data_IF_201349160090
#
_entry.id   IF_201349160090
#
_cell.length_a   1.000
_cell.length_b   1.000
_cell.length_c   1.000
_cell.angle_alpha   90.00
_cell.angle_beta   90.00
_cell.angle_gamma   90.00
#
_symmetry.space_group_name_H-M   'P 1'
#
loop_
_entity.id
_entity.type
_entity.pdbx_description
1 polymer ?
#
# COMPACT_ATOMS: atom_id res chain seq x y z
N UNK A 1 -14.70 23.83 -0.89
CA UNK A 1 -14.37 22.41 -1.33
C UNK A 1 -13.89 22.55 -2.61
N UNK A 2 -13.77 22.91 -3.37
CA UNK A 2 -13.23 24.01 -4.39
C UNK A 2 -11.14 23.51 -4.48
N UNK A 3 -11.47 24.78 -3.38
CA UNK A 3 -9.90 24.89 -2.89
C UNK A 3 -9.41 23.52 -2.26
N UNK A 4 -9.87 22.75 -1.52
CA UNK A 4 -9.66 21.36 -0.78
C UNK A 4 -9.27 20.29 -1.83
N UNK A 5 -10.09 20.67 -3.02
CA UNK A 5 -10.36 19.41 -4.07
C UNK A 5 -8.99 19.70 -5.13
N UNK A 6 -8.52 21.34 -5.46
CA UNK A 6 -7.52 22.14 -5.77
C UNK A 6 -5.78 21.33 -5.01
N UNK A 7 -5.56 21.50 -3.96
CA UNK A 7 -4.67 20.93 -2.92
C UNK A 7 -4.45 19.05 -2.89
N UNK A 8 -5.64 18.72 -2.92
CA UNK A 8 -5.59 16.90 -3.77
C UNK A 8 -5.06 16.61 -4.86
N UNK A 9 -5.74 17.45 -6.00
CA UNK A 9 -5.46 17.29 -7.58
C UNK A 9 -3.85 17.93 -7.56
N UNK A 10 -3.71 18.68 -6.82
CA UNK A 10 -1.06 19.54 -6.56
C UNK A 10 -1.15 18.16 -6.58
N UNK A 11 -1.71 17.38 -4.97
CA UNK A 11 -0.90 16.17 -4.92
C UNK A 11 -0.60 15.16 -5.96
N UNK A 12 -1.83 15.17 -6.53
CA UNK A 12 -1.62 13.85 -7.39
C UNK A 12 -0.53 14.61 -8.52
N UNK A 13 -0.59 16.08 -9.05
CA UNK A 13 0.30 16.25 -9.68
C UNK A 13 1.84 16.34 -9.27
N UNK A 14 2.17 16.35 -7.94
CA UNK A 14 3.81 15.72 -6.97
C UNK A 14 4.20 14.47 -7.70
N UNK A 15 3.23 13.62 -8.35
CA UNK A 15 3.89 12.07 -8.77
C UNK A 15 4.82 12.36 -9.90
N UNK A 16 5.03 13.10 -10.72
CA UNK A 16 5.30 13.24 -11.88
C UNK A 16 6.40 14.02 -11.31
N UNK A 17 7.23 13.84 -10.43
CA UNK A 17 8.37 14.52 -10.15
C UNK A 17 9.12 13.66 -9.59
N UNK A 18 10.25 13.45 -10.37
CA UNK A 18 11.37 11.86 -9.97
C UNK A 18 11.48 12.06 -8.63
N UNK A 19 11.74 12.51 -8.04
CA UNK A 19 12.39 12.34 -6.31
C UNK A 19 11.35 12.27 -5.15
N UNK A 20 10.18 12.91 -5.57
CA UNK A 20 9.24 13.22 -4.48
C UNK A 20 8.17 12.19 -5.21
N UNK A 21 7.97 11.95 -6.41
CA UNK A 21 6.54 11.18 -6.70
C UNK A 21 6.62 9.79 -5.87
N UNK A 22 7.60 9.30 -6.08
CA UNK A 22 7.83 7.65 -5.47
C UNK A 22 7.05 7.99 -4.23
N UNK A 23 7.18 8.53 -3.16
CA UNK A 23 6.35 8.91 -1.67
C UNK A 23 5.00 8.77 -2.14
N UNK A 24 4.69 9.73 -2.80
CA UNK A 24 3.26 10.51 -3.39
C UNK A 24 2.62 8.89 -3.99
N UNK A 25 2.90 8.29 -4.71
CA UNK A 25 2.58 7.20 -5.47
C UNK A 25 2.17 5.82 -4.34
N UNK A 26 3.59 5.39 -3.62
CA UNK A 26 3.92 4.67 -2.39
C UNK A 26 2.10 5.12 -0.97
N UNK A 27 2.38 6.68 -0.93
CA UNK A 27 1.27 6.66 -0.31
C UNK A 27 -0.14 6.32 -0.83
N UNK A 28 -0.41 6.76 -2.50
CA UNK A 28 -1.62 6.22 -2.78
C UNK A 28 -2.21 4.78 -2.39
N UNK A 29 -0.99 3.92 -2.64
CA UNK A 29 -1.42 2.48 -2.10
C UNK A 29 -1.69 2.26 -1.16
N UNK A 30 -0.69 3.02 -0.30
CA UNK A 30 -1.23 2.57 1.40
C UNK A 30 -2.65 3.14 1.72
N UNK A 31 -3.01 3.85 1.08
CA UNK A 31 -3.92 4.79 1.40
C UNK A 31 -5.16 3.89 0.83
N UNK A 32 -5.22 3.55 -0.02
CA UNK A 32 -6.02 2.39 -1.31
C UNK A 32 -6.33 0.83 0.17
N UNK A 33 -5.24 0.55 0.84
CA UNK A 33 -5.17 -0.83 1.50
C UNK A 33 -5.41 0.06 2.70
N UNK A 34 -5.93 1.26 3.53
CA UNK A 34 -6.51 1.27 4.72
C UNK A 34 -7.52 1.52 4.36
N UNK A 35 -8.09 1.99 2.81
CA UNK A 35 -9.58 2.05 2.86
C UNK A 35 -10.19 1.02 3.14
N UNK A 36 -9.63 -0.30 2.30
CA UNK A 36 -10.22 -1.50 2.26
C UNK A 36 -10.67 -2.01 3.97
N UNK A 37 -9.62 -1.55 4.86
CA UNK A 37 -9.89 -1.68 6.14
C UNK A 37 -10.77 -0.81 7.02
N UNK A 38 -11.28 0.30 6.62
CA UNK A 38 -12.76 0.83 7.20
C UNK A 38 -13.66 0.70 7.60
N UNK A 39 -14.35 -0.50 6.33
CA UNK A 39 -15.59 -0.84 6.89
C UNK A 39 -16.10 -1.29 8.50
N UNK A 40 -14.43 -2.74 8.25
CA UNK A 40 -14.55 -2.90 9.83
C UNK A 40 -14.25 -1.73 11.28
N UNK A 41 -13.75 -0.63 11.29
CA UNK A 41 -13.90 0.28 11.99
C UNK A 41 -14.84 1.41 11.81
N UNK A 42 -15.79 0.31 10.63
CA UNK A 42 -18.19 1.49 11.02
C UNK A 42 -18.23 0.90 11.47
N UNK A 43 -18.23 -0.98 11.78
CA UNK A 43 -19.00 -1.61 12.88
C UNK A 43 -18.69 -1.35 13.97
N UNK A 44 -17.53 -1.42 14.59
CA UNK A 44 -17.12 -0.57 15.68
C UNK A 44 -17.57 0.97 16.26
N UNK A 45 -17.47 1.64 15.42
CA UNK A 45 -18.24 3.32 15.27
C UNK A 45 -19.36 3.13 15.68
N UNK A 46 -20.29 2.20 15.12
CA UNK A 46 -21.97 1.92 15.19
C UNK A 46 -22.15 0.98 16.48
N UNK A 47 -21.48 0.16 16.57
CA UNK A 47 -21.59 -0.56 17.98
C UNK A 47 -21.52 0.34 19.17
N UNK A 48 -20.75 0.92 19.38
CA UNK A 48 -19.85 1.72 20.29
C UNK A 48 -21.14 3.02 19.97
N UNK A 49 -21.58 3.60 18.90
CA UNK A 49 -22.09 4.62 19.31
C UNK A 49 -23.66 4.82 19.43
N UNK A 50 -24.41 3.71 19.04
CA UNK A 50 -25.68 3.32 19.36
C UNK A 50 -25.67 3.13 20.60
N UNK A 51 -24.41 2.42 21.34
CA UNK A 51 -24.30 2.22 23.03
C UNK A 51 -24.82 3.57 23.78
N UNK A 52 -23.89 4.62 23.40
CA UNK A 52 -23.67 5.73 24.02
C UNK A 52 -25.09 6.90 23.50
N UNK A 53 -25.46 6.51 22.44
CA UNK A 53 -26.93 7.01 21.91
C UNK A 53 -27.73 6.91 23.13
N UNK A 54 -28.15 5.66 23.00
CA UNK A 54 -28.99 4.78 24.23
C UNK A 54 -29.13 5.34 25.61
N UNK A 55 -27.37 5.41 26.05
CA UNK A 55 -27.51 5.59 27.78
C UNK A 55 -27.15 6.72 27.51
N UNK A 56 -26.43 7.42 26.87
CA UNK A 56 -26.59 9.62 27.26
C UNK A 56 -27.59 10.08 26.26
N UNK A 57 -28.67 10.01 25.82
CA UNK A 57 -29.33 10.83 25.17
C UNK A 57 -29.99 12.01 25.67
N UNK A 58 -29.58 12.10 26.99
CA UNK A 58 -30.79 13.41 27.48
C UNK A 58 -29.40 14.27 27.60
N UNK A 59 -27.77 14.00 27.18
CA UNK A 59 -26.96 15.10 26.69
C UNK A 59 -27.14 15.53 25.68
N UNK A 60 -26.70 16.87 25.11
CA UNK A 60 -27.39 17.25 23.53
C UNK A 60 -26.32 16.87 22.63
N UNK A 61 -24.80 16.45 23.25
CA UNK A 61 -23.77 16.04 22.33
C UNK A 61 -24.07 14.48 21.88
N UNK A 62 -25.31 13.74 22.35
CA UNK A 62 -25.79 12.50 21.98
C UNK A 62 -27.68 12.75 22.12
N UNK A 63 -27.95 13.28 21.36
CA UNK A 63 -29.23 13.75 21.42
C UNK A 63 -29.68 13.11 19.86
N UNK A 64 -29.24 13.13 18.80
CA UNK A 64 -29.02 12.29 17.76
C UNK A 64 -28.24 11.10 17.44
N UNK A 65 -28.54 9.85 16.63
CA UNK A 65 -28.22 9.03 16.46
C UNK A 65 -26.81 9.49 15.04
N UNK A 66 -26.68 10.39 14.18
CA UNK A 66 -25.48 10.95 13.62
C UNK A 66 -24.80 11.66 14.32
N UNK A 67 -25.19 12.52 15.51
CA UNK A 67 -23.97 13.21 16.54
C UNK A 67 -23.42 12.42 17.32
N UNK A 68 -24.70 11.27 18.20
CA UNK A 68 -23.74 10.16 18.56
C UNK A 68 -22.17 9.32 17.94
N UNK A 69 -22.53 9.22 16.32
CA UNK A 69 -21.88 8.16 15.89
C UNK A 69 -20.47 9.30 15.50
N UNK A 70 -20.68 10.83 15.21
CA UNK A 70 -19.49 11.75 14.78
C UNK A 70 -18.65 11.69 16.08
N UNK A 71 -19.41 12.08 17.06
CA UNK A 71 -19.19 11.98 18.71
C UNK A 71 -18.56 10.84 19.14
N UNK A 72 -18.93 9.70 18.89
CA UNK A 72 -17.85 8.26 19.36
C UNK A 72 -17.09 8.13 18.28
N UNK A 73 -16.59 8.63 17.18
CA UNK A 73 -15.74 8.03 16.34
C UNK A 73 -14.79 9.29 16.47
N UNK A 74 -14.75 10.75 17.20
CA UNK A 74 -14.22 11.47 17.65
C UNK A 74 -13.17 10.60 19.29
N UNK A 75 -14.09 10.32 20.19
CA UNK A 75 -13.71 9.77 21.33
C UNK A 75 -12.78 8.61 20.51
N UNK A 76 -12.43 8.04 19.63
CA UNK A 76 -11.91 7.37 18.93
C UNK A 76 -10.00 7.64 18.96
N UNK A 77 -10.07 8.98 18.67
CA UNK A 77 -8.99 9.80 18.38
C UNK A 77 -8.47 10.46 19.29
N UNK A 78 -9.36 11.05 20.65
CA UNK A 78 -9.12 11.64 21.70
C UNK A 78 -9.77 11.41 23.03
N UNK A 79 -8.38 10.82 23.67
CA UNK A 79 -9.33 10.43 25.12
C UNK A 79 -9.39 11.18 26.33
N UNK A 80 -10.35 12.24 25.87
CA UNK A 80 -10.83 13.22 26.75
C UNK A 80 -12.16 12.98 27.27
N UNK A 81 -12.32 12.90 28.95
CA UNK A 81 -13.53 12.04 29.23
C UNK A 81 -14.55 13.29 29.60
N UNK A 82 -14.28 14.23 30.46
CA UNK A 82 -14.69 15.32 31.33
C UNK A 82 -15.65 16.39 30.47
N UNK A 83 -14.93 16.95 29.52
CA UNK A 83 -15.72 17.81 28.70
C UNK A 83 -16.63 17.18 27.45
N UNK A 84 -16.67 16.27 27.04
CA UNK A 84 -16.51 15.69 25.54
C UNK A 84 -17.52 14.79 26.02
N UNK A 85 -17.58 14.16 26.74
CA UNK A 85 -18.88 12.55 26.45
C UNK A 85 -20.05 13.20 27.96
N UNK A 86 -19.29 13.64 29.12
CA UNK A 86 -20.52 13.74 30.08
C UNK A 86 -20.31 15.51 30.51
N UNK A 87 -21.73 16.24 30.20
CA UNK A 87 -21.74 17.30 31.10
C UNK A 87 -22.58 17.08 32.45
N UNK A 88 -21.99 17.59 33.76
CA UNK A 88 -22.38 17.32 34.60
C UNK A 88 -23.67 18.51 35.16
N UNK A 89 -23.66 19.81 34.27
CA UNK A 89 -24.75 20.34 33.87
C UNK A 89 -25.71 20.44 33.06
N UNK A 90 -25.65 19.26 32.30
CA UNK A 90 -26.70 18.53 31.12
C UNK A 90 -28.26 17.74 32.01
N UNK A 91 -27.61 17.78 33.22
CA UNK A 91 -28.88 17.18 33.82
C UNK A 91 -29.32 16.05 33.11
N UNK A 92 -29.08 14.69 33.58
CA UNK A 92 -29.65 13.27 33.43
C UNK A 92 -29.78 12.71 34.33
N UNK A 93 -30.54 10.91 34.46
CA UNK A 93 -30.25 9.83 35.12
C UNK A 93 -28.87 9.38 35.16
N UNK A 94 -28.18 9.84 36.85
CA UNK A 94 -26.99 9.32 36.87
C UNK A 94 -26.53 8.53 36.36
N UNK A 95 -26.19 7.64 35.15
CA UNK A 95 -25.58 6.50 34.56
C UNK A 95 -24.07 6.71 34.93
N UNK A 96 -23.43 7.83 35.39
CA UNK A 96 -22.12 8.09 35.29
C UNK A 96 -21.36 6.57 35.38
N UNK A 97 -21.34 5.36 36.77
CA UNK A 97 -20.54 4.29 36.70
C UNK A 97 -20.13 3.63 35.32
N UNK A 98 -21.19 3.74 35.16
CA UNK A 98 -21.79 2.50 33.49
C UNK A 98 -21.50 3.65 32.50
N UNK A 99 -21.20 4.44 31.93
CA UNK A 99 -20.66 5.82 31.17
C UNK A 99 -18.86 5.07 31.25
N UNK A 100 -18.80 5.50 32.53
CA UNK A 100 -17.10 5.62 32.78
C UNK A 100 -16.63 4.37 32.58
N UNK A 101 -17.29 3.00 32.38
CA UNK A 101 -16.73 1.75 32.29
C UNK A 101 -16.82 1.78 30.48
N UNK A 102 -18.24 2.22 29.98
CA UNK A 102 -18.07 2.03 28.68
C UNK A 102 -17.15 2.80 28.08
N UNK A 103 -16.39 3.96 28.60
CA UNK A 103 -15.89 4.97 27.75
C UNK A 103 -14.20 4.23 27.96
N UNK A 104 -13.75 3.15 29.53
CA UNK A 104 -12.24 2.51 29.31
C UNK A 104 -12.68 1.19 28.35
N UNK A 105 -13.76 0.94 28.07
CA UNK A 105 -13.53 -0.29 27.18
C UNK A 105 -13.54 -0.29 26.04
N UNK A 106 -14.45 1.42 25.50
CA UNK A 106 -14.16 1.79 24.43
C UNK A 106 -13.07 1.81 23.56
N UNK A 107 -12.29 2.62 25.00
CA UNK A 107 -10.66 3.02 24.59
C UNK A 107 -9.79 1.73 24.50
N UNK A 108 -9.55 0.81 25.36
CA UNK A 108 -9.59 -0.39 25.17
C UNK A 108 -9.81 -0.92 23.49
N UNK A 109 -10.74 -1.18 23.59
CA UNK A 109 -11.13 -1.72 21.97
C UNK A 109 -10.44 -1.18 21.21
N UNK A 110 -10.51 -0.12 20.89
CA UNK A 110 -9.66 1.33 20.02
C UNK A 110 -8.13 0.45 20.14
N UNK A 111 -7.63 0.60 20.91
CA UNK A 111 -5.71 0.29 21.43
C UNK A 111 -5.78 -0.67 20.57
N UNK A 112 -6.32 -1.94 20.88
CA UNK A 112 -6.14 -2.67 20.62
C UNK A 112 -6.42 -3.52 18.67
N UNK A 113 -7.65 -2.82 18.59
CA UNK A 113 -7.93 -2.74 17.23
C UNK A 113 -6.89 -2.06 16.01
N UNK A 114 -6.47 -0.58 16.54
CA UNK A 114 -5.34 0.53 16.00
C UNK A 114 -4.38 0.33 16.33
N UNK A 115 -3.87 -1.10 16.72
CA UNK A 115 -2.56 -1.56 17.24
C UNK A 115 -2.57 -2.74 15.98
N UNK A 116 -3.12 -3.51 15.93
CA UNK A 116 -3.55 -4.99 15.72
C UNK A 116 -3.79 -4.64 14.07
N UNK A 117 -4.48 -3.69 13.62
CA UNK A 117 -4.27 -3.14 11.89
C UNK A 117 -3.39 -2.64 11.42
N UNK A 118 -2.50 -1.29 12.10
CA UNK A 118 -1.58 -0.69 12.15
C UNK A 118 -0.29 -2.15 11.51
N UNK A 119 -0.42 -3.09 12.54
CA UNK A 119 0.70 -3.66 12.59
C UNK A 119 0.44 -5.21 11.46
N UNK A 120 -0.60 -5.00 10.99
CA UNK A 120 -1.30 -6.61 10.44
C UNK A 120 -1.26 -6.15 8.74
N UNK A 121 -1.51 -4.13 9.02
CA UNK A 121 -1.19 -3.82 7.20
C UNK A 121 0.23 -3.60 7.00
N UNK A 122 1.48 -2.95 8.00
CA UNK A 122 2.33 -3.08 8.07
C UNK A 122 3.65 -4.29 7.77
N UNK A 123 3.09 -5.34 8.68
CA UNK A 123 4.39 -6.35 8.83
C UNK A 123 4.73 -7.26 7.94
N UNK A 124 3.51 -7.18 6.83
CA UNK A 124 3.05 -8.27 5.52
C UNK A 124 3.87 -7.42 4.04
N UNK A 125 3.23 -6.33 4.11
CA UNK A 125 3.57 -5.49 2.72
C UNK A 125 4.50 -4.25 3.07
N UNK A 126 5.41 -4.12 3.55
CA UNK A 126 6.81 -3.09 3.80
C UNK A 126 7.26 -3.60 1.99
N UNK A 127 8.04 -4.75 2.31
CA UNK A 127 8.83 -4.79 1.25
C UNK A 127 8.30 -4.76 -0.22
N UNK A 128 7.30 -5.54 -0.30
CA UNK A 128 6.22 -5.92 -1.70
C UNK A 128 5.92 -4.32 -1.95
N UNK A 129 5.55 -3.45 -1.06
CA UNK A 129 4.64 -2.04 -1.36
C UNK A 129 6.10 -1.10 -2.14
N UNK A 130 7.71 -1.16 -1.53
CA UNK A 130 8.59 -0.32 -2.10
C UNK A 130 8.77 -1.06 -3.50
N UNK A 131 8.89 -2.50 -3.93
CA UNK A 131 9.14 -2.80 -5.34
C UNK A 131 7.78 -2.67 -6.18
N UNK A 132 6.66 -2.45 -5.61
CA UNK A 132 5.52 -1.90 -6.42
C UNK A 132 5.41 -0.48 -6.46
N UNK A 133 5.90 0.04 -5.87
CA UNK A 133 6.07 1.90 -5.57
C UNK A 133 7.36 1.96 -6.79
N UNK A 134 8.16 1.75 -7.06
CA UNK A 134 9.52 1.54 -8.27
C UNK A 134 9.09 1.10 -9.51
N UNK A 135 7.90 0.22 -9.33
CA UNK A 135 7.61 -0.31 -10.85
C UNK A 135 5.99 0.75 -11.29
N UNK A 136 5.77 1.39 -10.62
CA UNK A 136 4.19 2.37 -10.54
C UNK A 136 5.13 4.03 -11.01
N UNK A 137 6.01 3.84 -10.30
CA UNK A 137 6.95 5.19 -10.92
C UNK A 137 7.47 5.05 -12.15
N UNK A 138 8.19 4.16 -12.61
CA UNK A 138 8.67 3.38 -13.58
C UNK A 138 7.93 3.61 -14.95
N UNK A 139 6.57 3.26 -14.45
CA UNK A 139 5.71 2.68 -15.23
C UNK A 139 4.76 4.53 -15.75
N UNK A 140 4.38 5.51 -14.47
CA UNK A 140 3.84 6.25 -15.09
C UNK A 140 5.56 7.63 -15.69
N UNK A 141 6.39 7.54 -15.34
CA UNK A 141 7.38 8.17 -16.35
C UNK A 141 7.54 7.52 -17.92
N UNK A 142 6.85 6.14 -17.92
CA UNK A 142 6.87 5.97 -19.49
C UNK A 142 5.60 6.26 -20.04
N UNK A 143 4.89 6.15 -19.17
CA UNK A 143 3.17 6.55 -19.60
C UNK A 143 3.02 7.98 -20.26
N UNK A 144 3.60 8.65 -19.31
CA UNK A 144 3.68 10.48 -19.77
C UNK A 144 4.93 10.36 -20.72
N UNK A 145 5.71 9.72 -20.91
CA UNK A 145 6.88 10.14 -22.58
C UNK A 145 6.07 9.28 -23.58
N UNK A 146 5.11 8.66 -23.42
CA UNK A 146 4.69 7.39 -24.48
C UNK A 146 3.50 8.63 -25.15
N UNK A 147 2.59 9.12 -24.05
CA UNK A 147 1.63 10.86 -24.42
C UNK A 147 2.28 11.53 -24.97
N UNK A 148 3.28 12.29 -24.84
CA UNK A 148 4.23 12.97 -25.48
C UNK A 148 4.33 12.47 -26.77
N UNK A 149 5.13 11.25 -26.75
CA UNK A 149 5.12 10.62 -28.13
C UNK A 149 4.37 10.41 -29.49
N UNK A 150 3.58 10.13 -28.86
CA UNK A 150 1.63 9.81 -29.33
C UNK A 150 0.99 11.43 -29.91
N UNK A 151 1.26 11.97 -28.84
CA UNK A 151 0.90 13.47 -29.08
C UNK A 151 1.87 13.91 -30.53
N UNK A 152 2.91 13.91 -30.22
CA UNK A 152 4.03 14.01 -31.72
C UNK A 152 3.48 13.68 -32.92
N UNK A 153 3.32 12.21 -32.75
CA UNK A 153 3.19 11.51 -33.97
C UNK A 153 1.97 12.24 -34.57
N UNK A 154 0.77 12.20 -33.92
CA UNK A 154 -0.07 12.70 -34.55
C UNK A 154 -0.20 14.22 -34.86
N UNK A 155 0.45 15.21 -34.01
CA UNK A 155 0.85 16.48 -34.56
C UNK A 155 1.76 16.41 -35.87
N UNK A 156 2.67 15.13 -36.20
CA UNK A 156 3.38 15.25 -37.33
C UNK A 156 2.50 15.17 -38.68
N UNK A 157 1.57 13.94 -38.08
CA UNK A 157 0.41 13.45 -39.26
C UNK A 157 -0.33 14.64 -39.44
N UNK A 158 -0.77 15.32 -38.84
CA UNK A 158 -1.64 16.63 -39.16
C UNK A 158 -1.07 17.32 -39.73
N UNK A 159 0.28 18.05 -39.53
CA UNK A 159 1.35 18.98 -40.36
C UNK A 159 1.35 18.33 -41.68
N UNK A 160 1.73 17.25 -42.22
CA UNK A 160 2.22 16.14 -43.01
C UNK A 160 0.80 16.04 -43.94
N UNK A 161 -0.28 16.05 -43.42
CA UNK A 161 -1.74 16.30 -44.29
C UNK A 161 -1.63 17.87 -44.79
N UNK A 162 -1.51 18.54 -44.45
CA UNK A 162 -1.60 20.25 -43.84
C UNK A 162 -0.94 20.65 -45.40
N UNK A 163 0.62 20.39 -45.23
CA UNK A 163 1.46 20.37 -46.33
C UNK A 163 1.24 19.54 -47.43
N UNK A 164 0.12 17.95 -47.49
CA UNK A 164 -0.04 17.58 -48.92
C UNK A 164 -1.36 18.41 -49.42
N UNK A 165 -2.13 18.94 -48.68
CA UNK A 165 -3.61 20.10 -49.06
C UNK A 165 -3.04 21.18 -49.66
N UNK A 166 -1.41 22.13 -49.31
CA UNK A 166 -1.76 23.30 -49.61
C UNK A 166 -0.35 23.53 -50.57
N UNK A 167 -0.13 22.04 -51.30
CA UNK A 167 0.36 22.18 -52.40
C UNK A 167 -0.04 20.95 -53.49
N UNK A 168 -0.98 21.73 -54.54
CA UNK A 168 -1.65 21.12 -55.38
C UNK A 168 -0.87 21.56 -56.97
N UNK A 169 0.40 22.33 -56.81
CA UNK A 169 1.39 22.79 -58.35
C UNK A 169 2.70 22.73 -58.26
N UNK A 170 3.18 21.81 -57.06
CA UNK A 170 4.61 22.07 -57.24
C UNK A 170 5.11 20.57 -57.55
N UNK A 171 6.18 20.90 -58.75
CA UNK A 171 6.86 19.77 -59.03
C UNK A 171 7.76 18.61 -58.24
N UNK A 172 8.23 17.37 -58.56
CA UNK A 172 8.52 16.00 -57.66
C UNK A 172 9.82 16.20 -56.43
N UNK A 173 10.54 17.59 -57.29
CA UNK A 173 11.55 17.25 -56.37
C UNK A 173 11.58 18.47 -55.21
N UNK A 174 10.31 19.17 -55.14
CA UNK A 174 10.30 19.90 -53.69
C UNK A 174 9.86 19.41 -52.72
N UNK A 175 9.19 18.02 -52.39
CA UNK A 175 8.52 17.41 -51.50
C UNK A 175 9.19 16.38 -51.01
N UNK A 176 10.54 15.87 -51.76
CA UNK A 176 11.28 15.56 -50.67
C UNK A 176 12.63 15.83 -50.08
N UNK A 177 12.76 17.30 -50.80
CA UNK A 177 13.65 18.58 -50.17
C UNK A 177 12.87 18.88 -48.23
N UNK A 178 11.58 19.16 -48.81
CA UNK A 178 10.80 19.80 -47.97
C UNK A 178 10.49 17.97 -46.33
N UNK A 179 10.53 17.24 -47.29
CA UNK A 179 10.46 16.22 -45.80
C UNK A 179 11.40 15.81 -45.46
N UNK A 180 12.88 16.21 -45.82
CA UNK A 180 14.01 16.09 -45.24
C UNK A 180 14.63 17.65 -44.68
N UNK A 181 13.93 18.22 -45.01
CA UNK A 181 14.04 19.85 -43.99
C UNK A 181 13.36 19.95 -42.71
N UNK A 182 12.26 19.38 -43.07
CA UNK A 182 11.42 19.61 -41.79
C UNK A 182 11.69 18.02 -40.74
N UNK A 183 12.74 17.10 -41.39
CA UNK A 183 13.42 16.05 -40.21
C UNK A 183 14.53 16.80 -39.82
N UNK A 184 15.64 17.59 -40.77
CA UNK A 184 16.67 18.09 -40.28
C UNK A 184 16.72 19.19 -38.98
N UNK A 185 15.72 19.79 -39.38
CA UNK A 185 15.53 21.24 -38.10
C UNK A 185 14.90 20.56 -37.07
N UNK A 186 13.97 19.57 -36.76
CA UNK A 186 13.80 19.02 -35.67
C UNK A 186 15.48 17.98 -34.57
N UNK A 187 16.07 17.64 -35.21
CA UNK A 187 17.16 16.77 -35.19
C UNK A 187 18.51 17.79 -34.30
N UNK A 188 18.36 18.97 -34.58
CA UNK A 188 19.66 20.06 -34.03
C UNK A 188 19.39 19.93 -32.61
N UNK A 189 18.59 19.87 -31.82
CA UNK A 189 19.48 20.00 -30.25
C UNK A 189 19.71 18.85 -29.13
N UNK A 190 19.78 17.85 -30.10
CA UNK A 190 20.35 16.77 -29.31
C UNK A 190 21.68 15.85 -29.97
N UNK A 191 22.81 16.05 -30.52
CA UNK A 191 23.84 15.27 -31.24
C UNK A 191 24.10 13.89 -30.84
N UNK A 192 23.48 13.71 -29.92
CA UNK A 192 24.23 12.83 -28.61
C UNK A 192 23.42 11.27 -29.36
N UNK A 193 21.86 11.39 -29.70
CA UNK A 193 20.89 10.39 -29.65
C UNK A 193 21.18 9.68 -31.40
N UNK A 194 21.24 10.30 -32.65
CA UNK A 194 21.24 9.58 -33.68
C UNK A 194 22.47 9.13 -33.93
N UNK A 195 23.43 8.84 -33.51
CA UNK A 195 24.82 7.37 -33.39
C UNK A 195 24.58 6.34 -32.23
N UNK A 196 23.08 6.31 -31.70
CA UNK A 196 23.56 5.38 -30.80
C UNK A 196 22.04 4.86 -30.61
N UNK A 197 20.97 5.15 -31.57
CA UNK A 197 19.58 5.23 -31.72
C UNK A 197 19.78 3.42 -32.27
N UNK A 198 20.45 3.42 -33.60
CA UNK A 198 19.93 2.62 -34.81
C UNK A 198 20.95 1.56 -34.90
N UNK A 199 22.44 1.28 -33.83
CA UNK A 199 23.33 0.43 -34.09
C UNK A 199 23.46 -0.17 -32.51
N UNK A 200 23.01 0.37 -31.74
CA UNK A 200 23.29 -0.29 -29.94
C UNK A 200 22.06 -0.69 -29.84
N UNK A 201 21.14 -0.20 -30.17
CA UNK A 201 19.64 -0.73 -29.20
C UNK A 201 19.10 -2.04 -29.53
N UNK A 202 19.29 -2.42 -30.93
CA UNK A 202 18.43 -3.92 -31.16
C UNK A 202 19.84 -4.81 -30.57
N UNK A 203 21.09 -4.59 -30.51
CA UNK A 203 22.04 -6.09 -29.79
C UNK A 203 21.94 -5.30 -28.25
N UNK A 204 21.79 -4.44 -28.09
CA UNK A 204 22.40 -4.43 -25.91
C UNK A 204 20.93 -4.67 -25.38
N UNK A 205 19.58 -4.02 -26.11
CA UNK A 205 18.19 -4.66 -25.41
C UNK A 205 17.99 -6.19 -25.30
N UNK A 206 18.58 -6.71 -26.92
CA UNK A 206 18.87 -8.12 -26.46
C UNK A 206 19.84 -9.16 -25.35
N UNK A 207 20.98 -8.21 -25.19
CA UNK A 207 21.63 -8.73 -23.99
C UNK A 207 21.02 -8.10 -22.34
N UNK A 208 20.27 -7.04 -22.69
CA UNK A 208 19.56 -7.02 -21.16
C UNK A 208 18.70 -7.49 -21.23
N UNK A 209 17.70 -8.18 -21.72
CA UNK A 209 16.66 -9.00 -21.86
C UNK A 209 17.23 -10.35 -21.41
N UNK A 210 18.22 -11.05 -22.18
CA UNK A 210 19.10 -11.95 -21.64
C UNK A 210 19.44 -11.85 -19.92
N UNK A 211 20.06 -10.93 -19.49
CA UNK A 211 20.35 -10.74 -18.40
C UNK A 211 19.53 -10.58 -17.73
N UNK A 212 18.19 -9.71 -17.83
CA UNK A 212 17.75 -9.73 -16.98
C UNK A 212 16.60 -11.38 -16.83
N UNK A 213 16.62 -11.76 -17.81
CA UNK A 213 15.65 -13.06 -17.57
C UNK A 213 16.83 -14.34 -17.13
N UNK A 214 17.78 -13.73 -17.30
CA UNK A 214 18.92 -14.85 -16.76
C UNK A 214 18.88 -14.54 -14.78
N UNK A 215 18.87 -13.17 -14.67
CA UNK A 215 18.95 -13.01 -13.28
C UNK A 215 17.65 -13.13 -12.62
N UNK A 216 16.29 -12.91 -13.43
CA UNK A 216 14.76 -12.99 -12.41
C UNK A 216 14.63 -14.43 -12.12
N UNK A 217 15.13 -15.79 -13.60
CA UNK A 217 15.17 -16.94 -13.00
C UNK A 217 15.95 -17.06 -12.49
N UNK A 218 17.18 -16.78 -11.72
CA UNK A 218 18.19 -16.95 -10.53
C UNK A 218 17.53 -16.70 -9.34
N UNK A 219 17.11 -15.37 -9.08
CA UNK A 219 16.53 -15.01 -8.20
C UNK A 219 14.86 -15.60 -7.67
N UNK A 220 14.23 -16.31 -8.64
CA UNK A 220 13.21 -17.22 -8.50
C UNK A 220 13.55 -18.74 -8.10
N UNK A 221 14.63 -19.07 -8.73
CA UNK A 221 15.80 -20.68 -8.26
C UNK A 221 15.86 -20.22 -7.03
N UNK A 222 16.27 -19.25 -6.75
CA UNK A 222 17.09 -19.05 -4.94
C UNK A 222 16.15 -18.78 -4.01
N UNK A 223 14.75 -18.27 -4.28
CA UNK A 223 13.79 -18.23 -3.31
C UNK A 223 12.86 -19.30 -3.37
N UNK A 224 13.48 -20.27 -4.23
CA UNK A 224 12.34 -21.43 -4.57
C UNK A 224 13.74 -22.56 -3.36
N UNK A 225 14.81 -22.52 -3.47
CA UNK A 225 15.54 -23.40 -2.77
C UNK A 225 15.90 -23.16 -1.40
N UNK A 226 15.77 -21.24 -1.09
CA UNK A 226 15.54 -20.88 -0.11
C UNK A 226 14.48 -21.19 1.02
N UNK A 227 13.50 -21.29 0.32
CA UNK A 227 12.05 -22.31 1.08
C UNK A 227 12.40 -23.87 1.08
N UNK A 228 12.51 -24.30 0.29
CA UNK A 228 13.02 -25.77 0.67
C UNK A 228 13.71 -25.80 1.68
N UNK A 229 15.54 -25.54 2.12
CA UNK A 229 16.42 -25.29 3.28
C UNK A 229 15.29 -24.60 3.86
N UNK A 230 14.19 -23.79 4.49
CA UNK A 230 13.36 -23.61 5.38
C UNK A 230 12.66 -24.60 5.98
N UNK A 231 11.72 -25.44 4.93
CA UNK A 231 11.42 -26.57 5.08
C UNK A 231 12.32 -27.66 6.16
N UNK A 232 13.40 -27.98 5.24
CA UNK A 232 14.29 -28.68 5.68
C UNK A 232 14.89 -28.63 7.15
N UNK A 233 14.75 -26.98 7.50
CA UNK A 233 15.07 -27.21 9.16
C UNK A 233 14.07 -26.83 9.75
N UNK A 234 12.72 -26.84 9.60
CA UNK A 234 11.47 -26.65 10.37
C UNK A 234 11.49 -28.39 10.98
N UNK A 235 11.28 -28.76 9.93
CA UNK A 235 11.21 -30.31 10.03
C UNK A 235 12.32 -31.21 11.04
N UNK A 236 13.65 -30.89 11.29
CA UNK A 236 14.82 -31.01 12.25
C UNK A 236 14.83 -30.50 13.45
N UNK A 237 13.80 -29.24 13.42
CA UNK A 237 13.09 -28.75 14.88
C UNK A 237 11.98 -29.16 15.50
N UNK A 238 11.43 -29.57 14.45
CA UNK A 238 10.25 -30.49 15.20
C UNK A 238 10.68 -32.10 15.35
N UNK A 239 11.33 -33.11 14.65
CA UNK A 239 11.71 -34.04 15.20
C UNK A 239 12.78 -33.73 16.31
N UNK A 240 13.81 -32.95 16.99
CA UNK A 240 14.77 -32.52 17.96
C UNK A 240 13.39 -32.38 18.90
N UNK A 241 12.51 -31.65 18.79
CA UNK A 241 11.72 -31.08 19.72
C UNK A 241 10.90 -32.99 20.48
N UNK A 242 10.26 -33.16 19.47
CA UNK A 242 9.97 -34.67 19.65
C UNK A 242 10.35 -35.82 20.31
N UNK A 243 11.69 -35.57 20.74
CA UNK A 243 12.84 -36.90 20.97
C UNK A 243 12.86 -36.61 22.14
N UNK A 244 13.11 -34.44 22.69
CA UNK A 244 12.77 -34.41 23.60
C UNK A 244 11.97 -34.04 24.84
N UNK A 245 10.18 -34.40 24.51
CA UNK A 245 8.81 -34.93 24.56
C UNK A 245 9.37 -36.12 25.48
N UNK A 246 9.75 -37.05 24.46
CA UNK A 246 9.80 -38.70 24.73
C UNK A 246 10.73 -39.10 25.53
N UNK A 247 12.07 -38.29 25.64
CA UNK A 247 13.24 -38.66 26.63
C UNK A 247 12.38 -38.13 28.23
N UNK A 248 11.78 -36.96 27.87
CA UNK A 248 11.32 -36.50 29.39
C UNK A 248 10.07 -37.31 29.92
N UNK A 249 9.04 -38.25 28.48
CA UNK A 249 8.40 -38.84 29.24
C UNK A 249 8.63 -40.17 29.93
N UNK A 250 10.01 -40.51 28.99
CA UNK A 250 10.51 -42.21 29.67
C UNK A 250 11.40 -41.76 30.81
N UNK A 251 11.87 -40.62 31.26
CA UNK A 251 12.28 -40.20 32.37
C UNK A 251 11.47 -40.01 33.20
N UNK A 252 10.45 -39.57 33.80
CA UNK A 252 9.06 -39.81 34.23
C UNK A 252 8.60 -40.99 34.49
N UNK A 253 8.67 -42.12 33.34
CA UNK A 253 7.88 -43.51 33.61
C UNK A 253 9.03 -44.00 34.30
N UNK A 254 10.35 -43.81 34.26
CA UNK A 254 11.71 -44.50 34.96
C UNK A 254 11.17 -44.21 36.45
N UNK A 255 11.56 -42.87 36.77
CA UNK A 255 11.07 -42.18 37.90
C UNK A 255 9.65 -42.81 38.71
N UNK A 256 8.81 -42.89 37.89
CA UNK A 256 7.48 -43.66 38.22
C UNK A 256 7.67 -45.18 39.01
N UNK A 257 8.17 -45.86 38.18
CA UNK A 257 8.88 -46.99 38.27
C UNK A 257 9.54 -47.44 39.68
N UNK A 258 10.32 -46.42 39.91
CA UNK A 258 11.16 -46.57 41.18
C UNK A 258 10.14 -46.06 42.61
N UNK A 259 9.61 -45.31 42.26
CA UNK A 259 8.57 -44.84 43.35
C UNK A 259 7.81 -45.27 43.91
N UNK A 260 7.62 -46.58 43.23
CA UNK A 260 6.42 -47.96 43.02
C UNK A 260 7.01 -49.15 43.47
N UNK A 261 8.20 -49.19 43.02
CA UNK A 261 9.10 -50.34 43.99
C UNK A 261 9.69 -49.80 45.26
N UNK A 262 9.50 -48.37 45.44
CA UNK A 262 10.05 -48.17 46.96
C UNK A 262 8.92 -48.28 48.21
N UNK A 263 7.47 -48.49 47.49
CA UNK A 263 6.33 -48.59 48.38
C UNK A 263 6.18 -50.09 48.47
N UNK A 264 6.86 -51.03 47.98
CA UNK A 264 6.64 -52.77 48.33
C UNK A 264 7.67 -53.09 48.88
N UNK A 265 8.39 -52.77 49.37
CA UNK A 265 9.63 -53.13 50.26
C UNK A 265 8.98 -52.96 51.90
N UNK A 266 8.92 -53.96 52.94
CA UNK A 266 7.80 -53.99 54.11
C UNK A 266 9.02 -53.64 54.74
#
# INVERSE_FOLDING_TARGET
>A
MALLLSWLNLLVYIRCIPIIGIYVVMLEVISKKFVRFLPVLLVIICGFGFTYYALLQNQEVYSTPLLSLIKTSLVMFEMNFDDRIYKQSEGGINYYPVTFILFILTGYVMTVFVINLLIGLAVGEIPTLVEQGTLLQSRISYDTLSDYEILRLQIRSVFLWIISHICCCCSSSFKHKLYLLVDRSFLHQHPILFQINDRKENSILKRIAQYLKKNILNEQIQESVDEEVKEQYEKRKKTKLQRADDDEKQEKKELAALQSKKKLKP
#
